data_IF_962255031550
#
_entry.id   IF_962255031550
#
_cell.length_a   1.000
_cell.length_b   1.000
_cell.length_c   1.000
_cell.angle_alpha   90.00
_cell.angle_beta   90.00
_cell.angle_gamma   90.00
#
_symmetry.space_group_name_H-M   'P 1'
#
loop_
_entity.id
_entity.type
_entity.pdbx_description
1 polymer ?
#
# COMPACT_ATOMS: atom_id res chain seq x y z
N UNK A 1 36.27 -28.04 -6.25
CA UNK A 1 37.12 -27.66 -4.39
C UNK A 1 35.88 -27.52 -3.59
N UNK A 2 36.64 -28.08 -2.30
CA UNK A 2 35.33 -28.36 -1.44
C UNK A 2 34.34 -27.51 -0.73
N UNK A 3 32.77 -27.91 -1.05
CA UNK A 3 31.66 -27.13 -0.31
C UNK A 3 31.04 -28.54 0.20
N UNK A 4 31.84 -28.52 1.60
CA UNK A 4 30.58 -29.25 2.41
C UNK A 4 31.37 -29.13 3.87
N UNK A 5 30.14 -29.28 4.51
CA UNK A 5 30.51 -29.01 5.87
C UNK A 5 30.96 -27.32 6.75
N UNK A 6 29.84 -26.68 7.22
CA UNK A 6 29.92 -26.59 8.73
C UNK A 6 28.66 -25.81 9.26
N UNK A 7 27.66 -26.83 8.84
CA UNK A 7 26.37 -26.94 9.63
C UNK A 7 26.44 -26.26 11.18
N UNK A 8 27.23 -26.45 11.71
CA UNK A 8 27.75 -25.93 12.98
C UNK A 8 28.98 -25.55 13.37
N UNK A 9 29.12 -24.83 14.56
CA UNK A 9 30.22 -24.02 14.82
C UNK A 9 30.53 -24.42 16.45
N UNK A 10 32.02 -24.34 16.37
CA UNK A 10 32.40 -24.22 18.10
C UNK A 10 31.73 -22.77 18.80
N UNK A 11 32.38 -22.65 20.16
CA UNK A 11 31.77 -21.94 20.79
C UNK A 11 32.51 -21.16 20.36
N UNK A 12 34.14 -20.51 20.58
CA UNK A 12 34.39 -19.57 20.05
C UNK A 12 34.11 -18.94 18.68
N UNK A 13 34.28 -20.21 17.58
CA UNK A 13 33.68 -19.34 16.21
C UNK A 13 32.54 -19.14 16.47
N UNK A 14 31.29 -19.18 17.21
CA UNK A 14 29.84 -18.60 17.39
C UNK A 14 30.29 -17.27 18.51
N UNK A 15 31.24 -16.93 18.97
CA UNK A 15 31.20 -16.19 19.37
C UNK A 15 31.83 -14.57 18.89
N UNK A 16 32.81 -15.35 17.94
CA UNK A 16 33.67 -14.86 16.94
C UNK A 16 32.81 -14.09 15.83
N UNK A 17 32.07 -14.55 15.27
CA UNK A 17 31.01 -14.94 14.24
C UNK A 17 29.85 -13.32 15.01
N UNK A 18 29.25 -13.51 16.11
CA UNK A 18 28.22 -12.48 16.64
C UNK A 18 29.17 -11.00 17.45
N UNK A 19 30.41 -11.42 17.36
CA UNK A 19 31.12 -10.25 17.89
C UNK A 19 30.90 -10.23 19.58
N UNK A 20 30.92 -11.03 20.04
CA UNK A 20 30.58 -11.32 21.48
C UNK A 20 31.54 -12.23 22.43
N UNK A 21 31.59 -11.78 23.82
CA UNK A 21 31.84 -13.14 24.69
C UNK A 21 31.65 -14.30 24.64
N UNK A 22 31.99 -15.08 25.14
CA UNK A 22 31.60 -16.47 25.18
C UNK A 22 30.82 -16.58 26.52
N UNK A 23 30.77 -15.96 27.29
CA UNK A 23 29.78 -15.53 28.59
C UNK A 23 28.29 -15.22 28.26
N UNK A 24 28.30 -14.28 27.15
CA UNK A 24 27.13 -13.81 26.59
C UNK A 24 26.79 -14.95 25.67
N UNK A 25 27.37 -16.02 24.60
CA UNK A 25 26.91 -16.57 24.29
C UNK A 25 26.25 -17.61 25.07
N UNK A 26 26.81 -18.09 26.16
CA UNK A 26 26.53 -18.85 26.96
C UNK A 26 24.74 -18.48 27.64
N UNK A 27 24.58 -17.43 27.66
CA UNK A 27 23.66 -16.07 28.07
C UNK A 27 22.58 -16.77 27.22
N UNK A 28 22.91 -16.24 25.84
CA UNK A 28 21.95 -16.68 24.82
C UNK A 28 21.87 -18.01 24.42
N UNK A 29 22.00 -18.91 24.77
CA UNK A 29 22.00 -20.06 24.81
C UNK A 29 20.72 -20.67 26.30
N UNK A 30 21.31 -20.16 27.34
CA UNK A 30 20.22 -20.18 28.67
C UNK A 30 18.92 -19.78 28.36
N UNK A 31 19.00 -18.15 27.75
CA UNK A 31 17.73 -17.80 27.18
C UNK A 31 17.11 -18.43 25.99
N UNK A 32 17.77 -19.52 25.31
CA UNK A 32 16.88 -19.89 24.03
C UNK A 32 16.89 -19.65 22.96
N UNK A 33 17.87 -18.51 22.68
CA UNK A 33 18.14 -17.83 21.31
C UNK A 33 19.03 -18.43 20.50
N UNK A 34 19.80 -19.58 21.15
CA UNK A 34 20.58 -20.20 20.18
C UNK A 34 20.75 -21.45 20.34
N UNK A 35 20.66 -22.46 20.13
CA UNK A 35 20.24 -23.93 20.29
C UNK A 35 22.08 -24.14 20.67
N UNK A 36 21.89 -25.53 21.33
CA UNK A 36 23.12 -26.16 21.90
C UNK A 36 23.00 -27.39 21.86
N UNK A 37 23.85 -28.19 20.47
CA UNK A 37 23.92 -29.88 20.65
C UNK A 37 25.26 -30.45 21.09
N UNK A 38 25.21 -31.55 21.47
CA UNK A 38 26.27 -32.42 22.76
C UNK A 38 27.17 -33.11 21.09
N UNK A 39 28.26 -32.57 21.06
CA UNK A 39 29.27 -32.96 20.34
C UNK A 39 29.15 -35.08 20.42
N UNK A 40 28.92 -35.53 19.46
CA UNK A 40 28.96 -37.23 19.28
C UNK A 40 30.26 -37.30 20.43
N UNK A 41 30.24 -38.15 21.50
CA UNK A 41 31.26 -38.98 21.74
C UNK A 41 31.87 -38.36 22.90
N UNK A 42 32.33 -36.76 22.96
CA UNK A 42 33.07 -35.70 23.85
C UNK A 42 32.48 -35.15 24.80
N UNK A 43 31.79 -35.55 25.95
CA UNK A 43 31.42 -34.54 27.41
C UNK A 43 31.64 -32.96 27.35
N UNK A 44 32.76 -33.04 26.37
CA UNK A 44 33.02 -31.38 26.96
C UNK A 44 32.86 -30.66 25.61
N UNK A 45 32.68 -30.69 24.18
CA UNK A 45 31.88 -29.86 23.02
C UNK A 45 30.75 -29.92 22.99
N UNK A 46 30.47 -28.35 23.10
CA UNK A 46 29.14 -28.23 22.43
C UNK A 46 28.82 -27.39 20.68
N UNK A 47 28.10 -27.61 20.22
CA UNK A 47 28.32 -27.70 18.71
C UNK A 47 26.85 -26.33 18.32
N UNK A 48 26.86 -25.38 18.17
CA UNK A 48 26.14 -24.09 17.73
C UNK A 48 26.20 -24.15 16.11
N UNK A 49 24.41 -24.55 16.15
CA UNK A 49 23.44 -24.84 14.49
C UNK A 49 24.20 -23.20 13.81
N UNK A 50 24.87 -22.88 12.59
CA UNK A 50 25.09 -21.92 12.12
C UNK A 50 23.84 -21.03 11.81
N UNK A 51 22.77 -21.59 11.31
CA UNK A 51 21.66 -21.08 11.19
C UNK A 51 21.44 -19.87 12.22
N UNK A 52 21.19 -20.34 13.42
CA UNK A 52 20.70 -19.67 15.05
C UNK A 52 21.59 -18.31 15.14
N UNK A 53 22.99 -19.03 14.70
CA UNK A 53 24.21 -17.64 14.81
C UNK A 53 23.81 -16.73 13.81
N UNK A 54 23.57 -17.04 12.81
CA UNK A 54 23.18 -16.07 11.65
C UNK A 54 22.10 -15.16 11.71
N UNK A 55 20.73 -16.10 11.64
CA UNK A 55 19.76 -15.21 12.90
C UNK A 55 19.82 -14.24 13.93
N UNK A 56 20.85 -14.50 14.53
CA UNK A 56 20.47 -13.79 15.96
C UNK A 56 21.52 -12.46 15.25
N UNK A 57 22.79 -12.66 14.35
CA UNK A 57 23.43 -11.45 14.23
C UNK A 57 22.73 -10.73 12.94
N UNK A 58 21.55 -11.11 11.99
CA UNK A 58 20.64 -10.19 11.75
C UNK A 58 19.71 -9.38 12.38
N UNK A 59 18.89 -9.88 13.67
CA UNK A 59 18.53 -9.10 14.62
C UNK A 59 19.22 -8.26 15.14
N UNK A 60 19.96 -8.53 15.56
CA UNK A 60 21.26 -7.55 16.22
C UNK A 60 21.89 -5.97 14.98
N UNK A 61 21.53 -6.54 13.77
CA UNK A 61 21.80 -5.36 13.27
C UNK A 61 20.67 -4.59 13.07
N UNK A 62 19.89 -5.16 13.04
CA UNK A 62 18.02 -4.38 12.70
C UNK A 62 18.30 -3.40 13.92
N UNK A 63 18.47 -3.73 15.13
CA UNK A 63 18.32 -3.19 16.00
C UNK A 63 18.99 -1.85 16.67
N UNK A 64 20.54 -2.01 15.95
CA UNK A 64 21.29 -0.74 16.22
C UNK A 64 21.44 0.52 15.42
N UNK A 65 20.77 0.25 13.82
CA UNK A 65 20.14 0.87 13.06
C UNK A 65 19.31 0.75 12.27
N UNK A 66 17.84 1.12 12.84
CA UNK A 66 16.77 1.45 12.57
C UNK A 66 16.30 1.90 10.86
N UNK A 67 17.00 3.11 11.06
CA UNK A 67 16.74 3.82 9.79
C UNK A 67 17.73 4.02 8.42
N UNK A 68 18.71 2.76 8.90
CA UNK A 68 19.83 2.50 7.29
C UNK A 68 19.15 1.10 7.29
N UNK A 69 18.54 0.60 8.11
CA UNK A 69 17.76 -0.83 7.18
C UNK A 69 16.36 -0.59 6.53
N UNK A 70 15.70 0.29 7.19
CA UNK A 70 14.59 1.02 6.73
C UNK A 70 15.30 1.89 5.13
N UNK A 71 16.07 2.19 5.15
CA UNK A 71 16.36 3.00 3.47
C UNK A 71 17.64 1.95 3.08
N UNK A 72 18.13 1.14 3.20
CA UNK A 72 19.11 -0.40 2.38
C UNK A 72 17.50 -1.22 2.02
N UNK A 73 16.64 -1.25 3.00
CA UNK A 73 15.52 -2.23 2.45
C UNK A 73 14.30 -1.45 1.43
N UNK A 74 14.41 0.15 1.39
CA UNK A 74 13.74 0.50 0.27
C UNK A 74 14.71 0.61 -0.53
N UNK A 75 16.11 0.92 -0.58
CA UNK A 75 16.96 0.65 -1.90
C UNK A 75 17.01 -0.58 -2.60
N UNK A 76 16.78 -1.74 -1.71
CA UNK A 76 16.99 -3.09 -2.00
C UNK A 76 15.46 -4.03 -2.69
N UNK A 77 14.65 -3.17 -2.85
CA UNK A 77 13.19 -3.84 -2.59
C UNK A 77 12.39 -4.78 -1.52
N UNK A 78 13.00 -5.17 -0.59
CA UNK A 78 12.98 -5.81 0.36
C UNK A 78 12.37 -5.36 2.16
N UNK A 79 11.57 -3.78 1.41
CA UNK A 79 11.03 -3.53 2.25
C UNK A 79 9.27 -4.43 2.60
N UNK A 80 9.28 -5.03 3.10
CA UNK A 80 8.49 -6.15 3.60
C UNK A 80 7.61 -5.93 4.44
N UNK A 81 6.23 -4.94 3.51
CA UNK A 81 5.14 -5.13 4.15
C UNK A 81 3.99 -5.28 4.13
N UNK A 82 3.77 -6.00 5.12
CA UNK A 82 2.42 -6.67 5.56
C UNK A 82 1.07 -6.33 4.79
N UNK A 83 0.35 -6.73 4.18
CA UNK A 83 -1.02 -6.69 3.53
C UNK A 83 -1.36 -7.70 3.79
N UNK A 84 -3.34 -7.83 4.04
CA UNK A 84 -4.05 -8.27 3.89
C UNK A 84 -5.26 -8.14 3.05
N UNK A 85 -4.83 -7.32 2.18
CA UNK A 85 -5.88 -6.53 0.78
C UNK A 85 -5.92 -7.56 -0.22
N UNK A 86 -4.81 -7.77 -1.06
CA UNK A 86 -4.26 -8.80 -2.37
C UNK A 86 -3.21 -9.71 -2.36
N UNK A 87 -3.76 -10.86 -2.63
CA UNK A 87 -2.61 -12.21 -2.69
C UNK A 87 -3.04 -12.67 -3.94
N UNK A 88 -1.64 -12.93 -4.88
CA UNK A 88 -1.20 -13.33 -6.18
C UNK A 88 -0.67 -14.82 -5.51
N UNK A 89 -1.21 -15.51 -5.73
CA UNK A 89 -0.58 -16.98 -6.07
C UNK A 89 -0.96 -17.84 -7.06
N UNK A 90 -0.11 -18.65 -7.59
CA UNK A 90 -0.89 -20.39 -8.72
C UNK A 90 -1.53 -19.19 -9.79
N UNK A 91 -1.34 -18.08 -10.46
CA UNK A 91 -1.56 -17.86 -11.66
C UNK A 91 -3.10 -17.02 -11.10
N UNK A 92 -3.78 -17.05 -9.97
CA UNK A 92 -4.46 -16.95 -9.35
C UNK A 92 -4.56 -15.49 -8.44
N UNK A 93 -5.40 -14.59 -8.40
CA UNK A 93 -5.65 -13.01 -7.99
C UNK A 93 -6.74 -12.91 -7.05
N UNK A 94 -6.69 -12.74 -5.91
CA UNK A 94 -7.36 -12.02 -5.25
C UNK A 94 -8.14 -10.80 -3.99
N UNK A 95 -8.94 -10.44 -4.11
CA UNK A 95 -9.52 -9.07 -2.85
C UNK A 95 -9.66 -9.88 -1.94
N UNK A 96 -8.94 -9.47 -0.53
CA UNK A 96 -9.28 -10.36 0.72
C UNK A 96 -9.65 -11.17 1.01
N UNK A 97 -9.48 -12.78 0.32
CA UNK A 97 -9.73 -13.67 -0.04
C UNK A 97 -10.54 -14.68 -0.95
N UNK A 98 -11.26 -13.70 -1.69
CA UNK A 98 -12.40 -13.62 -2.98
C UNK A 98 -11.58 -13.67 -4.18
N UNK A 99 -11.82 -14.32 -5.00
CA UNK A 99 -11.20 -14.62 -6.51
C UNK A 99 -11.65 -13.48 -7.56
N UNK A 100 -11.25 -12.31 -7.13
CA UNK A 100 -10.77 -11.27 -8.29
C UNK A 100 -11.88 -11.56 -9.70
N UNK A 101 -11.39 -12.50 -10.40
CA UNK A 101 -12.42 -13.03 -11.86
C UNK A 101 -13.74 -13.31 -11.48
N UNK A 102 -14.14 -13.73 -10.10
CA UNK A 102 -15.00 -14.12 -9.99
C UNK A 102 -15.84 -12.76 -9.72
N UNK A 103 -15.33 -11.41 -8.66
CA UNK A 103 -16.00 -10.18 -8.53
C UNK A 103 -16.15 -10.00 -9.90
N UNK A 104 -15.70 -10.09 -10.52
CA UNK A 104 -15.02 -8.93 -11.65
C UNK A 104 -16.42 -9.84 -12.09
N UNK A 105 -17.02 -10.98 -12.26
CA UNK A 105 -18.60 -11.12 -13.11
C UNK A 105 -19.51 -10.95 -12.02
N UNK A 106 -19.44 -10.76 -11.19
CA UNK A 106 -20.35 -10.87 -10.23
C UNK A 106 -21.15 -9.73 -9.01
N UNK A 107 -20.08 -8.95 -8.58
CA UNK A 107 -19.83 -7.55 -8.04
C UNK A 107 -19.39 -5.90 -9.38
N UNK A 108 -20.08 -4.99 -8.29
CA UNK A 108 -20.17 -3.93 -8.29
C UNK A 108 -18.53 -3.45 -8.40
N UNK A 109 -18.25 -2.19 -9.11
CA UNK A 109 -16.64 -1.55 -8.92
C UNK A 109 -17.02 -1.22 -6.95
N UNK A 110 -18.23 -0.23 -6.96
CA UNK A 110 -18.36 -0.08 -5.46
C UNK A 110 -18.42 -1.14 -4.31
N UNK A 111 -18.93 -2.43 -4.70
CA UNK A 111 -19.08 -3.62 -3.62
C UNK A 111 -17.13 -3.99 -3.18
N UNK A 112 -16.77 -3.94 -4.49
CA UNK A 112 -15.44 -4.55 -4.33
C UNK A 112 -14.44 -3.16 -3.88
N UNK A 113 -15.09 -2.51 -3.64
CA UNK A 113 -14.15 -0.95 -3.23
C UNK A 113 -14.24 -0.87 -1.67
N UNK A 114 -15.55 -1.04 -1.40
CA UNK A 114 -16.07 -1.32 0.05
C UNK A 114 -15.68 -2.58 0.88
N UNK A 115 -15.45 -3.88 -0.02
CA UNK A 115 -14.51 -5.29 0.61
C UNK A 115 -13.25 -4.67 0.69
N UNK A 116 -12.19 -3.86 -0.36
CA UNK A 116 -11.23 -3.39 -0.09
C UNK A 116 -10.70 -2.63 0.96
N UNK A 117 -11.64 -1.78 1.14
CA UNK A 117 -11.35 -0.83 2.24
C UNK A 117 -11.37 -1.20 3.74
N UNK A 118 -13.29 -1.90 3.72
CA UNK A 118 -13.78 -2.64 5.00
C UNK A 118 -13.76 -3.67 5.47
N UNK A 119 -13.08 -4.62 4.27
CA UNK A 119 -13.48 -6.28 4.29
C UNK A 119 -15.11 -6.83 3.95
N UNK A 120 -15.80 -6.01 4.02
CA UNK A 120 -17.46 -6.41 3.80
C UNK A 120 -18.01 -5.07 2.73
N UNK A 121 -18.50 -6.27 1.86
CA UNK A 121 -19.15 -6.09 0.66
C UNK A 121 -20.84 -5.40 1.50
N UNK A 122 -21.26 -5.52 2.70
CA UNK A 122 -22.55 -5.01 2.98
C UNK A 122 -22.06 -3.22 3.62
N UNK A 123 -21.11 -3.16 3.56
CA UNK A 123 -20.66 -2.14 3.76
C UNK A 123 -20.41 -0.51 2.12
N UNK A 124 -20.92 -1.21 1.39
CA UNK A 124 -21.07 -0.31 0.34
C UNK A 124 -21.98 0.86 0.08
N UNK A 125 -23.46 0.84 1.11
CA UNK A 125 -24.52 1.62 1.31
C UNK A 125 -23.92 2.89 2.25
N UNK A 126 -22.62 2.68 3.18
CA UNK A 126 -22.31 3.52 4.50
C UNK A 126 -21.29 4.23 3.97
N UNK A 127 -20.35 4.02 3.35
CA UNK A 127 -19.15 4.24 2.04
C UNK A 127 -19.45 5.38 1.06
N UNK A 128 -20.80 4.69 0.45
CA UNK A 128 -20.71 5.44 -0.90
C UNK A 128 -21.99 6.39 -0.42
N UNK A 129 -23.00 6.41 0.32
CA UNK A 129 -24.12 7.44 0.81
C UNK A 129 -24.06 8.41 1.20
N UNK A 130 -22.70 9.04 1.62
CA UNK A 130 -22.17 10.25 2.23
C UNK A 130 -22.46 11.71 0.88
N UNK A 131 -21.65 11.49 0.12
CA UNK A 131 -21.59 11.88 -1.13
C UNK A 131 -22.57 12.09 -1.67
N UNK A 132 -23.25 13.75 -2.09
CA UNK A 132 -24.51 13.64 -2.80
C UNK A 132 -23.76 13.82 -3.94
N UNK A 133 -23.88 13.45 -4.98
CA UNK A 133 -22.92 13.03 -6.61
C UNK A 133 -23.13 14.27 -7.57
N UNK A 134 -24.51 15.30 -6.82
CA UNK A 134 -24.55 16.79 -7.11
C UNK A 134 -23.63 17.74 -6.99
N UNK A 135 -23.34 17.78 -5.86
CA UNK A 135 -22.03 18.34 -5.60
C UNK A 135 -20.42 18.37 -5.78
N UNK A 136 -20.14 17.28 -6.19
CA UNK A 136 -19.15 16.87 -7.18
C UNK A 136 -19.40 17.23 -8.47
N UNK A 137 -20.31 16.76 -8.76
CA UNK A 137 -20.04 17.79 -10.41
C UNK A 137 -20.41 19.10 -10.69
N UNK A 138 -21.32 19.66 -9.86
CA UNK A 138 -21.10 20.87 -9.52
C UNK A 138 -19.73 21.78 -9.04
N UNK A 139 -19.08 21.00 -8.64
CA UNK A 139 -17.47 21.22 -8.02
C UNK A 139 -16.69 21.17 -10.23
N UNK A 140 -17.03 19.99 -10.39
CA UNK A 140 -16.13 19.70 -11.57
C UNK A 140 -16.75 20.51 -12.76
N UNK A 141 -17.74 21.55 -12.94
CA UNK A 141 -18.74 22.54 -14.04
C UNK A 141 -17.58 23.61 -13.33
N UNK A 142 -17.28 24.00 -12.43
CA UNK A 142 -16.36 24.93 -11.82
C UNK A 142 -15.20 25.15 -12.43
N UNK A 143 -14.01 23.79 -12.64
CA UNK A 143 -12.38 23.51 -13.15
C UNK A 143 -12.63 22.73 -14.17
N UNK A 144 -13.83 22.67 -14.92
CA UNK A 144 -14.07 21.78 -16.45
C UNK A 144 -13.11 22.53 -17.53
N UNK A 145 -13.03 24.01 -17.26
CA UNK A 145 -12.30 25.07 -18.33
C UNK A 145 -11.17 24.89 -18.65
N UNK A 146 -10.59 24.51 -17.44
CA UNK A 146 -8.95 24.21 -17.38
C UNK A 146 -8.58 22.93 -17.29
N UNK A 147 -9.21 21.91 -17.77
CA UNK A 147 -9.12 20.29 -17.69
C UNK A 147 -9.40 20.05 -19.50
N UNK A 148 -9.88 21.39 -19.95
CA UNK A 148 -9.58 21.05 -21.48
C UNK A 148 -8.61 20.69 -22.41
N UNK A 149 -8.36 19.61 -22.85
CA UNK A 149 -7.25 19.28 -23.66
C UNK A 149 -6.03 18.32 -22.57
N UNK A 150 -6.42 18.44 -21.18
CA UNK A 150 -5.56 17.30 -20.28
C UNK A 150 -5.63 16.03 -20.57
N UNK A 151 -4.95 15.30 -20.30
CA UNK A 151 -4.72 13.59 -19.98
C UNK A 151 -5.60 13.55 -19.00
N UNK A 152 -6.44 12.62 -18.85
CA UNK A 152 -7.17 12.03 -17.21
C UNK A 152 -6.29 12.47 -16.30
N UNK A 153 -4.94 11.78 -16.48
CA UNK A 153 -3.44 11.75 -15.39
C UNK A 153 -3.70 13.20 -15.08
N UNK A 154 -3.78 14.42 -16.02
CA UNK A 154 -3.39 15.60 -15.70
C UNK A 154 -4.69 16.20 -14.94
N UNK A 155 -5.62 16.01 -15.42
CA UNK A 155 -6.73 16.39 -15.12
C UNK A 155 -7.00 16.31 -13.22
N UNK A 156 -6.67 14.75 -13.28
CA UNK A 156 -6.43 14.04 -12.19
C UNK A 156 -5.71 15.01 -10.81
N UNK A 157 -4.82 15.36 -11.12
CA UNK A 157 -3.37 16.55 -10.54
C UNK A 157 -3.85 17.12 -10.43
N UNK A 158 -4.50 17.92 -11.44
CA UNK A 158 -5.28 19.30 -10.89
C UNK A 158 -6.60 19.54 -10.06
N UNK A 159 -7.43 18.49 -10.09
CA UNK A 159 -8.92 18.20 -9.94
C UNK A 159 -8.52 18.34 -7.63
N UNK A 160 -7.73 17.07 -8.00
CA UNK A 160 -7.74 16.33 -6.27
C UNK A 160 -6.95 17.31 -5.34
N UNK A 161 -6.16 18.25 -5.26
CA UNK A 161 -5.98 19.17 -4.45
C UNK A 161 -6.77 20.64 -4.40
N UNK A 162 -7.60 20.40 -5.22
CA UNK A 162 -8.39 21.92 -5.56
C UNK A 162 -9.57 20.81 -4.77
N UNK A 163 -10.56 20.17 -4.96
CA UNK A 163 -11.26 19.46 -3.90
C UNK A 163 -11.13 19.30 -2.69
N UNK A 164 -9.67 18.87 -2.04
CA UNK A 164 -9.09 18.95 -1.13
C UNK A 164 -9.34 20.31 0.17
N UNK A 165 -9.54 21.09 -0.79
CA UNK A 165 -9.32 22.43 0.31
C UNK A 165 -10.81 22.39 0.51
N UNK A 166 -12.16 21.78 0.37
CA UNK A 166 -13.20 21.96 1.06
C UNK A 166 -13.30 20.70 1.72
N UNK A 167 -12.56 19.51 1.87
CA UNK A 167 -12.54 18.62 2.38
C UNK A 167 -12.47 18.47 3.65
N UNK A 168 -13.36 19.01 4.38
CA UNK A 168 -12.52 18.62 5.86
C UNK A 168 -13.08 17.46 6.28
N UNK A 169 -13.58 16.86 5.88
CA UNK A 169 -14.10 14.79 6.12
C UNK A 169 -12.56 14.65 6.12
N UNK A 170 -11.70 14.64 5.11
CA UNK A 170 -10.59 14.22 4.92
C UNK A 170 -9.40 14.33 6.26
N UNK A 171 -9.86 14.68 7.07
CA UNK A 171 -9.39 15.49 8.22
C UNK A 171 -9.53 14.00 9.32
N UNK A 172 -10.76 13.18 9.35
CA UNK A 172 -10.85 12.14 10.31
C UNK A 172 -10.55 11.19 9.73
N UNK A 173 -9.56 10.85 10.34
CA UNK A 173 -8.93 9.37 10.37
C UNK A 173 -9.27 8.38 10.75
N UNK A 174 -10.91 8.24 11.02
CA UNK A 174 -11.69 7.33 11.39
C UNK A 174 -11.65 5.67 10.32
N UNK A 175 -11.69 4.38 10.53
CA UNK A 175 -11.48 3.84 8.94
C UNK A 175 -12.84 4.04 8.15
N UNK A 176 -13.77 4.31 8.84
CA UNK A 176 -15.02 4.64 8.21
C UNK A 176 -14.63 6.01 7.39
N UNK A 177 -14.18 7.24 7.76
CA UNK A 177 -14.23 8.25 7.29
C UNK A 177 -13.16 8.55 6.24
N UNK A 178 -12.09 7.79 6.19
CA UNK A 178 -11.15 7.24 5.31
C UNK A 178 -11.56 6.35 3.87
N UNK A 179 -12.53 5.15 4.54
CA UNK A 179 -13.06 5.00 3.20
C UNK A 179 -14.18 5.86 2.32
N UNK A 180 -14.61 6.61 3.52
CA UNK A 180 -15.96 7.54 2.75
C UNK A 180 -15.28 9.01 1.86
N UNK A 181 -13.61 8.65 2.42
CA UNK A 181 -12.97 9.73 1.68
C UNK A 181 -12.26 9.26 0.11
N UNK A 182 -12.04 7.60 0.68
CA UNK A 182 -11.96 7.46 -1.05
C UNK A 182 -12.65 7.02 -1.71
N UNK A 183 -14.17 6.76 -1.56
CA UNK A 183 -15.58 6.85 -2.42
C UNK A 183 -15.59 8.13 -2.70
N UNK A 184 -15.44 9.45 -1.96
CA UNK A 184 -15.72 10.69 -3.07
C UNK A 184 -14.46 11.06 -3.82
N UNK A 185 -13.61 10.72 -3.44
CA UNK A 185 -12.30 10.64 -4.68
C UNK A 185 -12.44 9.57 -6.01
N UNK A 186 -13.07 8.41 -5.33
CA UNK A 186 -13.60 7.48 -6.85
C UNK A 186 -14.55 7.95 -7.80
N UNK A 187 -15.07 8.43 -6.72
CA UNK A 187 -16.10 9.46 -8.07
C UNK A 187 -15.73 10.29 -8.81
N UNK A 188 -15.50 11.50 -7.92
CA UNK A 188 -14.13 12.66 -8.59
C UNK A 188 -13.60 12.22 -9.83
N UNK A 189 -12.86 11.34 -9.79
CA UNK A 189 -12.38 10.89 -11.08
C UNK A 189 -13.08 9.92 -12.03
N UNK A 190 -14.07 9.33 -11.28
CA UNK A 190 -14.82 8.93 -12.58
C UNK A 190 -15.91 9.97 -13.06
N UNK A 191 -16.57 11.03 -12.82
CA UNK A 191 -17.12 12.07 -13.30
C UNK A 191 -15.42 12.95 -14.07
N UNK A 192 -14.57 13.16 -13.75
CA UNK A 192 -13.76 13.77 -14.62
C UNK A 192 -13.10 12.81 -15.37
N UNK A 193 -13.49 11.55 -15.77
CA UNK A 193 -13.11 10.66 -16.91
C UNK A 193 -13.85 10.80 -17.73
N UNK A 194 -15.49 10.20 -17.25
CA UNK A 194 -16.52 10.16 -18.35
C UNK A 194 -16.97 12.08 -19.06
N UNK A 195 -15.78 13.07 -18.73
CA UNK A 195 -16.30 14.39 -19.43
C UNK A 195 -17.53 15.21 -18.42
N UNK A 196 -17.66 14.37 -17.42
CA UNK A 196 -18.86 15.60 -16.40
C UNK A 196 -20.32 14.83 -16.77
N UNK A 197 -20.04 13.32 -16.40
CA UNK A 197 -21.21 12.13 -16.71
C UNK A 197 -21.73 12.78 -15.40
N UNK A 198 -23.52 12.67 -14.85
CA UNK A 198 -23.91 12.38 -13.42
C UNK A 198 -23.91 10.83 -12.96
N UNK A 199 -23.14 10.90 -11.28
CA UNK A 199 -23.02 9.38 -11.38
C UNK A 199 -24.75 8.98 -10.91
N UNK A 200 -25.74 7.99 -11.89
CA UNK A 200 -26.78 7.64 -11.67
C UNK A 200 -27.05 6.47 -11.36
N UNK A 201 -26.15 5.21 -11.28
CA UNK A 201 -26.51 4.05 -11.36
C UNK A 201 -24.63 3.24 -11.27
N UNK A 202 -24.07 3.92 -10.77
CA UNK A 202 -22.73 3.40 -10.56
C UNK A 202 -21.25 4.10 -11.25
N UNK A 203 -20.27 3.90 -11.17
CA UNK A 203 -19.04 4.39 -11.76
C UNK A 203 -18.83 3.72 -12.53
N UNK A 204 -18.87 2.79 -13.43
CA UNK A 204 -18.61 1.99 -14.06
C UNK A 204 -19.72 2.48 -15.60
N UNK A 205 -20.77 2.54 -15.21
CA UNK A 205 -21.53 3.18 -16.23
C UNK A 205 -21.86 4.54 -16.24
N UNK A 206 -20.66 5.07 -15.04
CA UNK A 206 -20.60 6.86 -15.48
C UNK A 206 -19.56 6.39 -16.89
N UNK A 207 -18.77 5.58 -17.03
CA UNK A 207 -17.77 5.90 -17.57
C UNK A 207 -18.12 5.63 -18.85
N UNK A 208 -18.85 4.67 -18.93
CA UNK A 208 -19.41 3.87 -19.83
C UNK A 208 -20.07 4.85 -20.82
N UNK A 209 -20.87 5.82 -20.17
CA UNK A 209 -21.73 6.95 -20.88
C UNK A 209 -21.12 7.83 -21.41
N UNK A 210 -19.44 8.22 -20.59
CA UNK A 210 -18.86 8.78 -21.35
C UNK A 210 -17.95 9.15 -22.40
N UNK A 211 -17.31 7.56 -22.36
CA UNK A 211 -16.39 6.89 -23.40
C UNK A 211 -17.12 6.69 -24.87
N UNK A 212 -18.35 5.61 -24.57
CA UNK A 212 -19.64 4.79 -25.48
C UNK A 212 -20.72 4.80 -25.18
N UNK A 213 -20.96 5.94 -25.25
CA UNK A 213 -22.52 6.31 -24.56
C UNK A 213 -23.42 5.41 -25.52
N UNK A 214 -23.45 4.66 -26.76
CA UNK A 214 -24.23 3.69 -27.24
C UNK A 214 -24.24 2.35 -26.92
N UNK A 215 -23.16 2.38 -26.42
CA UNK A 215 -22.48 0.72 -26.24
C UNK A 215 -22.99 0.54 -24.74
N UNK A 216 -24.42 0.27 -24.15
CA UNK A 216 -24.98 0.03 -23.33
C UNK A 216 -23.85 -1.79 -22.38
N UNK A 217 -24.02 -2.72 -23.51
CA UNK A 217 -22.96 -3.83 -23.06
C UNK A 217 -21.16 -3.28 -22.58
N UNK A 218 -20.65 -2.44 -23.02
CA UNK A 218 -19.44 -2.13 -22.43
C UNK A 218 -19.49 -2.04 -21.00
N UNK A 219 -20.06 -1.53 -20.53
CA UNK A 219 -20.31 -1.25 -18.80
C UNK A 219 -20.35 -2.22 -18.21
N UNK A 220 -20.59 -3.60 -18.25
CA UNK A 220 -19.66 -4.77 -17.87
C UNK A 220 -18.50 -5.33 -17.88
N UNK A 221 -18.00 -5.18 -19.41
CA UNK A 221 -16.59 -4.73 -19.42
C UNK A 221 -15.95 -3.74 -19.08
N UNK A 222 -16.61 -2.76 -18.87
CA UNK A 222 -15.85 -1.58 -17.96
C UNK A 222 -15.40 -1.69 -16.09
N UNK A 223 -16.73 -2.73 -15.87
CA UNK A 223 -16.92 -2.99 -14.41
C UNK A 223 -15.68 -4.00 -14.06
N UNK A 224 -15.22 -4.86 -14.87
CA UNK A 224 -14.89 -6.13 -14.72
C UNK A 224 -12.98 -5.46 -15.16
N UNK A 225 -12.83 -4.56 -15.61
CA UNK A 225 -11.70 -3.87 -16.11
C UNK A 225 -11.03 -3.15 -14.79
N UNK A 226 -12.13 -2.30 -14.25
CA UNK A 226 -12.05 -1.49 -12.87
C UNK A 226 -11.64 -2.23 -11.90
N UNK A 227 -12.51 -3.76 -11.38
CA UNK A 227 -12.43 -4.53 -10.94
C UNK A 227 -10.74 -5.52 -10.30
N UNK A 228 -10.61 -5.52 -11.80
CA UNK A 228 -9.62 -6.59 -12.26
C UNK A 228 -7.83 -5.43 -11.88
N UNK A 229 -8.20 -3.88 -12.00
CA UNK A 229 -7.12 -3.05 -11.42
C UNK A 229 -7.72 -2.33 -10.10
N UNK A 230 -8.10 -3.26 -9.52
CA UNK A 230 -8.49 -2.59 -8.28
C UNK A 230 -7.51 -2.10 -7.51
N UNK A 231 -6.30 -3.11 -7.43
CA UNK A 231 -5.17 -3.37 -6.60
C UNK A 231 -4.47 -3.78 -7.29
N UNK A 232 -2.80 -3.69 -7.01
CA UNK A 232 -2.46 -4.51 -7.52
C UNK A 232 -0.87 -4.83 -6.24
N UNK A 233 -1.15 -5.38 -5.20
CA UNK A 233 -0.37 -5.56 -4.21
C UNK A 233 1.02 -3.99 -4.08
N UNK A 234 2.22 -4.39 -3.62
CA UNK A 234 2.84 -3.63 -3.32
C UNK A 234 3.69 -3.09 -4.52
N UNK A 235 2.96 -2.45 -5.46
CA UNK A 235 3.53 -1.70 -6.47
C UNK A 235 4.00 -0.35 -6.10
N UNK A 236 4.98 0.00 -6.77
CA UNK A 236 5.27 1.53 -6.72
C UNK A 236 4.19 2.82 -6.25
N UNK A 237 3.11 3.20 -6.38
CA UNK A 237 2.23 3.62 -6.51
C UNK A 237 1.50 3.54 -4.97
N UNK A 238 1.23 2.02 -5.03
CA UNK A 238 0.85 1.38 -3.18
C UNK A 238 1.81 2.14 -2.37
N UNK A 239 3.12 1.81 -2.52
CA UNK A 239 4.34 1.87 -1.78
C UNK A 239 4.09 3.44 -1.25
N UNK A 240 4.26 4.41 -2.28
CA UNK A 240 4.30 5.67 -2.12
C UNK A 240 3.28 6.27 -1.37
N UNK A 241 1.97 5.70 -1.51
CA UNK A 241 1.24 6.55 -0.55
C UNK A 241 0.96 5.85 0.59
N UNK A 242 1.34 4.62 0.97
CA UNK A 242 2.18 4.04 2.53
C UNK A 242 2.59 5.20 3.23
N UNK A 243 3.96 5.37 2.47
CA UNK A 243 4.61 6.06 2.56
C UNK A 243 4.27 7.58 3.42
N UNK A 244 3.16 8.39 2.58
CA UNK A 244 2.94 9.54 2.82
C UNK A 244 1.95 9.41 3.94
N UNK A 245 1.02 8.41 3.73
CA UNK A 245 0.12 7.91 4.70
C UNK A 245 0.83 7.58 6.64
N UNK A 246 1.97 7.39 6.30
CA UNK A 246 3.07 6.95 7.69
C UNK A 246 3.86 8.42 7.93
N UNK A 247 3.79 9.45 7.37
CA UNK A 247 4.50 10.66 7.47
C UNK A 247 3.66 11.52 8.86
N UNK A 248 4.84 11.64 9.62
CA UNK A 248 4.53 12.48 11.13
C UNK A 248 2.98 13.20 11.19
N UNK A 249 3.22 14.32 10.25
CA UNK A 249 2.82 15.28 9.47
C UNK A 249 0.93 15.13 9.47
N UNK A 250 0.69 13.60 8.82
CA UNK A 250 0.03 13.92 8.77
C UNK A 250 -1.17 12.86 10.14
N UNK A 251 0.11 12.06 11.04
CA UNK A 251 -0.71 11.42 12.29
C UNK A 251 -0.80 11.92 13.35
N UNK A 252 -0.15 13.36 13.99
CA UNK A 252 -0.45 13.57 14.89
C UNK A 252 -0.29 15.36 14.55
N UNK A 253 -0.95 15.43 14.05
CA UNK A 253 -1.55 17.00 14.35
C UNK A 253 -2.80 16.84 13.85
N UNK A 254 -3.31 17.18 15.53
CA UNK A 254 -4.50 17.40 16.14
C UNK A 254 -4.69 18.98 16.64
N UNK A 255 -3.59 19.42 16.27
CA UNK A 255 -3.24 20.95 16.81
C UNK A 255 -2.37 22.28 16.21
N UNK A 256 -2.23 21.83 15.05
CA UNK A 256 -1.51 22.67 14.05
C UNK A 256 -1.96 23.15 13.41
N UNK A 257 -2.19 24.26 13.44
CA UNK A 257 -2.73 24.73 12.04
C UNK A 257 -2.77 24.42 10.74
N UNK A 258 -4.29 24.85 10.09
CA UNK A 258 -4.36 24.64 8.57
C UNK A 258 -3.40 25.14 7.49
N UNK A 259 -2.34 25.82 8.05
CA UNK A 259 -1.41 26.57 7.38
C UNK A 259 -0.32 25.05 7.03
N UNK A 260 0.48 24.96 8.17
CA UNK A 260 1.04 23.69 8.42
C UNK A 260 0.61 22.30 7.64
N UNK A 261 -0.27 21.94 7.44
CA UNK A 261 -1.10 20.96 6.78
C UNK A 261 -1.18 21.11 5.08
N UNK A 262 -1.52 22.72 4.97
CA UNK A 262 -1.53 23.22 3.73
C UNK A 262 -0.19 22.76 2.62
N UNK A 263 1.03 23.20 3.75
CA UNK A 263 2.57 22.29 3.06
C UNK A 263 2.55 21.48 2.71
N UNK A 264 2.11 20.55 3.26
CA UNK A 264 2.06 19.09 3.16
C UNK A 264 1.69 18.57 1.61
N UNK A 265 0.28 19.47 1.68
CA UNK A 265 -0.57 19.41 0.08
C UNK A 265 0.38 19.77 -0.75
N UNK A 266 0.75 21.04 -0.49
CA UNK A 266 2.24 21.27 -1.32
C UNK A 266 3.05 20.72 -2.06
N UNK A 267 3.15 19.90 -0.89
CA UNK A 267 4.54 19.01 -1.55
C UNK A 267 3.89 17.43 -1.97
N UNK A 268 2.78 17.35 -1.81
CA UNK A 268 2.27 16.45 -2.94
C UNK A 268 2.03 16.85 -4.10
N UNK A 269 1.82 18.01 -4.54
CA UNK A 269 1.87 18.71 -5.90
C UNK A 269 3.13 18.97 -6.82
N UNK A 270 4.19 19.56 -5.88
CA UNK A 270 5.74 19.23 -5.64
C UNK A 270 6.38 18.22 -6.08
N UNK A 271 6.09 17.29 -5.61
CA UNK A 271 6.98 15.98 -5.77
C UNK A 271 6.51 14.80 -6.42
N UNK A 272 5.68 15.15 -7.31
CA UNK A 272 5.22 14.10 -8.23
C UNK A 272 5.62 14.27 -9.72
N UNK A 273 6.06 15.78 -9.36
CA UNK A 273 7.22 16.10 -10.75
C UNK A 273 8.63 15.92 -10.63
N UNK A 274 9.16 14.93 -10.13
CA UNK A 274 11.03 14.68 -10.13
C UNK A 274 10.96 13.16 -9.93
N UNK A 275 10.48 11.97 -10.51
CA UNK A 275 10.99 10.96 -11.15
C UNK A 275 11.28 11.07 -12.70
N UNK A 276 12.46 10.80 -12.86
CA UNK A 276 13.54 10.68 -14.06
C UNK A 276 12.77 9.77 -14.92
N UNK A 277 12.53 10.49 -16.30
CA UNK A 277 11.99 9.46 -17.31
C UNK A 277 13.52 9.15 -18.27
N UNK A 278 14.13 8.23 -17.45
CA UNK A 278 14.74 7.60 -18.62
C UNK A 278 14.93 5.98 -18.13
N UNK A 279 14.40 5.30 -18.87
CA UNK A 279 14.85 3.78 -19.55
C UNK A 279 13.87 3.63 -20.69
N UNK A 280 14.64 3.96 -21.56
CA UNK A 280 14.55 3.18 -22.95
C UNK A 280 15.91 2.70 -23.49
N UNK A 281 16.20 1.88 -24.48
CA UNK A 281 15.08 0.76 -24.72
C UNK A 281 15.57 -0.68 -23.81
#
# INVERSE_FOLDING_TARGET
MFMGKNRYLTAQEAATELGISLDTLYAYVSRGLIRSEASDGQKRSRWYPLEDVQRLKKHKGEYRHPDKVAAGAMQAGTAVMESAITMITDDRFYYRGHDALTLATTHSVEQVAALIWTGDFSAEQSVFSRTSPESMLARYHKICPYLAGLTPLEAFQVCLPLVALDDIAAYDLRPEAVAQTGARILQLLAIVTAGGQHITHGIAQTVQQGWVPHDEPATALLAAALILCADQELNVTTFTARCVASAPDYRHSRGSSMLDRQNGLKHFSGRLTLLPTSVRP
#
